data_IF_363219726134
#
_entry.id   IF_363219726134
#
_cell.length_a   1.000
_cell.length_b   1.000
_cell.length_c   1.000
_cell.angle_alpha   90.00
_cell.angle_beta   90.00
_cell.angle_gamma   90.00
#
_symmetry.space_group_name_H-M   'P 1'
#
loop_
_entity.id
_entity.type
_entity.pdbx_description
1 polymer ?
#
# COMPACT_ATOMS: atom_id res chain seq x y z
N UNK A 1 -7.29 -0.35 24.89
CA UNK A 1 -7.27 0.41 23.72
C UNK A 1 -7.99 -0.34 23.25
N UNK A 2 -8.33 0.48 21.48
CA UNK A 2 -8.83 0.21 20.35
C UNK A 2 -7.59 -0.61 19.60
N UNK A 3 -7.27 -1.15 18.42
CA UNK A 3 -6.16 -1.11 17.67
C UNK A 3 -6.16 0.35 16.98
N UNK A 4 -7.30 0.88 16.36
CA UNK A 4 -7.41 2.33 15.80
C UNK A 4 -6.94 3.37 16.76
N UNK A 5 -7.09 3.00 17.92
CA UNK A 5 -6.35 4.23 18.93
C UNK A 5 -4.81 4.14 18.57
N UNK A 6 -4.57 2.56 19.28
CA UNK A 6 -3.04 2.38 18.84
C UNK A 6 -2.01 2.56 17.93
N UNK A 7 -2.88 2.31 16.41
CA UNK A 7 -2.42 2.87 15.56
C UNK A 7 -2.31 4.22 15.46
N UNK A 8 -3.14 5.17 15.51
CA UNK A 8 -3.22 7.04 15.36
C UNK A 8 -2.38 7.35 16.37
N UNK A 9 -2.26 6.82 17.82
CA UNK A 9 -1.11 7.19 18.50
C UNK A 9 0.27 7.00 18.48
N UNK A 10 0.60 5.86 17.49
CA UNK A 10 2.14 5.42 17.00
C UNK A 10 2.33 6.16 16.27
N UNK A 11 1.68 6.68 14.58
CA UNK A 11 2.05 7.42 13.94
C UNK A 11 1.87 9.09 14.57
N UNK A 12 1.37 9.90 15.30
CA UNK A 12 1.63 10.59 16.31
C UNK A 12 3.64 10.42 16.94
N UNK A 13 3.54 9.38 17.53
CA UNK A 13 4.65 9.07 18.30
C UNK A 13 5.76 9.16 17.62
N UNK A 14 5.77 8.47 15.94
CA UNK A 14 6.61 8.63 14.93
C UNK A 14 7.23 9.97 14.49
N UNK A 15 5.85 10.81 14.16
CA UNK A 15 6.23 12.14 13.61
C UNK A 15 7.27 12.96 14.60
N UNK A 16 6.62 12.71 16.12
CA UNK A 16 7.12 13.42 17.49
C UNK A 16 8.67 13.07 17.79
N UNK A 17 8.89 11.74 17.37
CA UNK A 17 10.58 11.50 17.08
C UNK A 17 11.29 11.74 16.46
N UNK A 18 10.94 11.50 14.77
CA UNK A 18 11.66 12.42 13.28
C UNK A 18 11.98 13.79 14.24
N UNK A 19 10.54 14.55 13.83
CA UNK A 19 11.28 15.93 14.50
C UNK A 19 12.33 16.41 15.56
N UNK A 20 12.30 15.53 16.93
CA UNK A 20 13.35 15.96 17.95
C UNK A 20 14.60 15.02 17.20
N UNK A 21 14.50 14.32 16.21
CA UNK A 21 15.92 13.52 16.04
C UNK A 21 16.44 13.88 14.62
N UNK A 22 17.19 14.94 14.42
CA UNK A 22 17.35 15.24 13.26
C UNK A 22 18.24 14.70 11.86
N UNK A 23 19.06 14.03 12.84
CA UNK A 23 19.95 13.16 12.37
C UNK A 23 19.24 11.47 11.80
N UNK A 24 18.24 11.02 12.07
CA UNK A 24 17.31 10.29 11.86
C UNK A 24 16.94 10.62 9.82
N UNK A 25 17.26 9.90 9.08
CA UNK A 25 16.60 9.89 7.31
C UNK A 25 15.25 9.70 7.77
N UNK A 26 14.55 11.01 6.79
CA UNK A 26 12.97 10.65 6.45
C UNK A 26 13.31 10.24 4.99
N UNK A 27 12.41 8.73 4.58
CA UNK A 27 12.22 8.95 3.13
C UNK A 27 12.43 10.21 1.87
N UNK A 28 13.20 9.80 1.02
CA UNK A 28 13.40 10.32 0.17
C UNK A 28 12.20 10.99 -0.94
N UNK A 29 11.21 9.62 -1.40
CA UNK A 29 9.84 9.73 -1.89
C UNK A 29 8.90 8.91 -0.69
N UNK A 30 8.13 9.20 -1.54
CA UNK A 30 6.47 8.70 -0.90
C UNK A 30 6.50 7.49 0.11
N UNK A 31 5.61 7.74 1.39
CA UNK A 31 5.26 6.83 2.17
C UNK A 31 4.31 6.43 2.19
N UNK A 32 4.19 5.43 2.47
CA UNK A 32 2.51 4.68 2.26
C UNK A 32 1.86 4.10 3.34
N UNK A 33 0.35 4.65 4.44
CA UNK A 33 -0.22 4.15 4.95
C UNK A 33 -1.33 3.08 4.51
N UNK A 34 -0.84 1.48 4.26
CA UNK A 34 -1.36 0.89 3.15
C UNK A 34 -2.64 -0.41 3.94
N UNK A 35 -3.76 -0.13 3.29
CA UNK A 35 -4.75 -0.81 3.64
C UNK A 35 -5.21 -1.60 2.23
N UNK A 36 -5.49 -2.99 2.89
CA UNK A 36 -6.30 -4.14 1.38
C UNK A 36 -7.95 -4.05 1.96
N UNK A 37 -8.38 -4.03 0.92
CA UNK A 37 -9.32 -4.01 0.92
C UNK A 37 -10.04 -6.06 0.58
N UNK A 38 -10.43 -6.29 1.22
CA UNK A 38 -10.69 -8.27 0.91
C UNK A 38 -11.80 -8.43 0.64
N UNK A 39 -11.78 -9.61 0.16
CA UNK A 39 -13.09 -10.41 -0.41
C UNK A 39 -13.48 -11.16 -1.99
N UNK A 40 -13.96 -10.81 -2.78
CA UNK A 40 -14.40 -10.64 -3.89
C UNK A 40 -14.37 -9.99 -4.59
N UNK A 41 -13.42 -9.45 -6.18
CA UNK A 41 -13.79 -8.31 -6.53
C UNK A 41 -14.44 -7.05 -6.44
N UNK A 42 -15.50 -7.61 -6.80
CA UNK A 42 -16.73 -6.94 -6.21
C UNK A 42 -17.09 -6.23 -4.92
N UNK A 43 -16.80 -6.64 -4.13
CA UNK A 43 -16.56 -6.58 -2.12
C UNK A 43 -15.16 -5.34 -2.47
N UNK A 44 -14.43 -6.05 -2.72
CA UNK A 44 -13.33 -5.52 -2.78
C UNK A 44 -13.45 -4.31 -3.18
N UNK A 45 -13.83 -3.89 -4.03
CA UNK A 45 -13.97 -2.66 -5.33
C UNK A 45 -15.14 -1.72 -4.45
N UNK A 46 -16.30 -2.02 -3.95
CA UNK A 46 -17.49 -1.45 -3.44
C UNK A 46 -16.69 -0.94 -2.06
N UNK A 47 -15.24 -1.49 -1.20
CA UNK A 47 -14.97 -1.17 0.07
C UNK A 47 -13.57 -0.23 -0.51
N UNK A 48 -13.32 -0.46 -1.54
CA UNK A 48 -12.50 0.83 -1.52
C UNK A 48 -13.23 2.12 -2.47
N UNK A 49 -14.46 2.35 -2.81
CA UNK A 49 -15.13 3.09 -3.46
C UNK A 49 -15.62 3.64 -2.30
N UNK A 50 -16.06 2.83 -1.39
CA UNK A 50 -16.43 3.37 0.40
C UNK A 50 -15.85 4.21 0.71
N UNK A 51 -14.34 4.00 0.89
CA UNK A 51 -13.15 4.54 1.56
C UNK A 51 -12.82 5.75 0.79
N UNK A 52 -13.47 5.71 -0.59
CA UNK A 52 -12.65 7.15 -1.36
C UNK A 52 -13.79 8.11 -0.90
N UNK A 53 -15.55 8.00 -0.72
CA UNK A 53 -16.33 8.30 -0.54
C UNK A 53 -15.32 9.35 0.80
N UNK A 54 -15.32 8.51 1.92
CA UNK A 54 -14.63 9.20 3.10
C UNK A 54 -13.68 9.96 3.00
N UNK A 55 -12.51 9.69 1.72
CA UNK A 55 -12.01 10.46 1.98
C UNK A 55 -11.90 11.89 1.22
N UNK A 56 -12.56 12.07 0.46
CA UNK A 56 -13.34 12.84 -0.31
C UNK A 56 -12.20 12.85 -1.41
N UNK A 57 -11.93 11.68 -2.29
CA UNK A 57 -10.79 11.43 -3.53
C UNK A 57 -11.79 10.55 -4.58
N UNK A 58 -11.31 10.58 -5.58
CA UNK A 58 -12.00 9.58 -6.71
C UNK A 58 -10.99 8.54 -6.70
N UNK A 59 -11.71 7.52 -6.97
CA UNK A 59 -11.31 6.29 -7.08
C UNK A 59 -10.11 6.16 -8.24
N UNK A 60 -9.07 5.21 -8.36
CA UNK A 60 -7.93 5.10 -9.44
C UNK A 60 -8.51 3.45 -10.00
N UNK A 61 -9.03 3.21 -11.07
CA UNK A 61 -8.79 2.17 -11.88
C UNK A 61 -7.63 1.82 -12.61
N UNK A 62 -6.73 1.09 -11.65
CA UNK A 62 -5.47 0.49 -13.42
C UNK A 62 -5.38 -0.99 -13.33
N UNK A 63 -6.40 -1.86 -13.09
CA UNK A 63 -6.81 -3.10 -12.85
C UNK A 63 -6.72 -3.63 -14.37
N UNK A 64 -7.05 -3.20 -15.84
CA UNK A 64 -6.68 -3.13 -17.21
C UNK A 64 -5.59 -3.32 -17.17
N UNK A 65 -4.20 -2.83 -17.24
CA UNK A 65 -3.17 -2.70 -17.00
C UNK A 65 -2.66 -4.08 -16.29
N UNK A 66 -3.01 -4.65 -15.35
CA UNK A 66 -2.37 -5.41 -14.14
C UNK A 66 -1.70 -4.73 -12.91
N UNK A 67 -2.76 -3.33 -12.79
CA UNK A 67 -2.45 -2.48 -11.63
C UNK A 67 -3.67 -3.04 -10.43
N UNK A 68 -3.57 -2.02 -9.56
CA UNK A 68 -5.02 -1.83 -8.81
C UNK A 68 -6.04 -0.85 -8.91
N UNK A 69 -7.34 -1.19 -8.27
CA UNK A 69 -8.30 -0.62 -8.07
C UNK A 69 -8.10 -0.02 -6.56
N UNK A 70 -7.90 1.26 -6.74
CA UNK A 70 -7.58 2.15 -5.60
C UNK A 70 -8.09 3.79 -5.26
N UNK A 71 -8.06 3.84 -3.77
CA UNK A 71 -8.32 5.58 -3.03
C UNK A 71 -7.51 5.77 -2.54
N UNK A 72 -6.30 7.16 -2.81
CA UNK A 72 -5.12 7.61 -2.50
C UNK A 72 -5.58 9.27 -2.34
N UNK A 73 -5.15 9.36 -0.20
CA UNK A 73 -5.75 10.92 -0.12
C UNK A 73 -4.05 11.16 0.15
N UNK A 74 -3.39 11.92 -0.26
CA UNK A 74 -2.06 12.51 0.38
C UNK A 74 -1.99 13.86 1.20
N UNK A 75 -0.73 13.36 2.00
CA UNK A 75 -0.62 14.47 3.14
C UNK A 75 1.06 14.38 2.91
N UNK A 76 1.57 15.65 2.27
CA UNK A 76 2.60 16.00 1.71
C UNK A 76 3.02 14.63 0.66
N UNK A 77 4.41 14.17 1.35
CA UNK A 77 5.29 12.83 1.12
C UNK A 77 4.23 11.68 1.71
N UNK A 78 3.61 12.25 2.38
CA UNK A 78 2.72 10.44 3.29
C UNK A 78 1.36 10.48 2.45
N UNK A 79 0.89 8.43 1.79
CA UNK A 79 0.28 8.57 1.39
C UNK A 79 -0.45 7.73 2.32
N UNK A 80 -1.92 8.05 2.66
CA UNK A 80 -3.65 7.15 2.86
C UNK A 80 -3.75 6.19 1.63
N UNK A 81 -3.77 4.62 1.75
CA UNK A 81 -3.69 3.84 0.21
C UNK A 81 -4.68 3.08 0.82
N UNK A 82 -5.58 2.96 -0.07
CA UNK A 82 -6.89 1.95 0.25
C UNK A 82 -6.84 1.12 -1.00
N UNK A 83 -6.61 -0.08 -1.46
CA UNK A 83 -6.35 -0.52 -2.21
C UNK A 83 -6.89 -2.16 -2.58
N UNK A 84 -7.64 -2.54 -3.27
CA UNK A 84 -8.10 -3.66 -4.13
C UNK A 84 -7.13 -4.48 -4.91
N UNK A 85 -7.01 -5.83 -5.08
CA UNK A 85 -6.33 -6.40 -5.92
C UNK A 85 -6.99 -7.22 -6.81
N UNK A 86 -7.32 -7.64 -7.60
CA UNK A 86 -8.37 -8.53 -8.29
C UNK A 86 -7.51 -9.76 -8.47
N UNK A 87 -8.14 -10.77 -8.83
CA UNK A 87 -7.97 -12.00 -8.52
C UNK A 87 -7.15 -12.70 -10.02
N UNK A 88 -7.56 -11.94 -10.59
CA UNK A 88 -7.17 -11.89 -12.05
C UNK A 88 -5.31 -11.65 -11.99
N UNK A 89 -5.17 -10.33 -11.22
CA UNK A 89 -3.46 -9.55 -11.34
C UNK A 89 -3.21 -10.87 -10.05
N UNK A 90 -3.34 -10.95 -9.19
CA UNK A 90 -3.28 -11.75 -7.83
C UNK A 90 -2.84 -13.45 -8.76
N UNK A 91 -3.36 -13.48 -9.45
CA UNK A 91 -3.36 -15.07 -10.37
C UNK A 91 -1.67 -14.77 -11.46
N UNK A 92 -1.64 -13.84 -11.64
CA UNK A 92 -0.17 -13.16 -12.58
C UNK A 92 0.70 -13.00 -11.75
N UNK A 93 0.43 -12.41 -10.65
CA UNK A 93 1.57 -12.38 -9.33
C UNK A 93 2.18 -13.66 -9.32
N UNK A 94 1.25 -14.44 -8.78
CA UNK A 94 1.85 -15.74 -8.47
C UNK A 94 2.40 -16.54 -9.16
N UNK A 95 1.71 -16.38 -10.79
CA UNK A 95 2.72 -17.28 -11.95
C UNK A 95 4.23 -16.52 -12.00
N UNK A 96 4.11 -15.16 -12.03
CA UNK A 96 5.26 -14.92 -11.76
C UNK A 96 6.30 -14.96 -10.53
N UNK A 97 5.75 -15.25 -9.31
CA UNK A 97 6.74 -15.66 -8.51
C UNK A 97 7.20 -17.10 -8.36
N UNK A 98 5.69 -17.91 -8.87
CA UNK A 98 6.59 -19.10 -8.94
C UNK A 98 7.72 -19.64 -10.01
N UNK A 99 8.00 -18.65 -10.54
CA UNK A 99 9.57 -18.72 -11.21
C UNK A 99 10.82 -17.98 -10.50
N UNK A 100 10.51 -17.59 -9.68
CA UNK A 100 11.32 -16.68 -9.06
C UNK A 100 12.80 -17.26 -8.48
N UNK A 101 12.56 -18.69 -8.20
CA UNK A 101 13.78 -19.53 -8.06
C UNK A 101 14.25 -20.54 -8.78
N UNK A 102 13.87 -19.97 -10.38
CA UNK A 102 13.94 -21.22 -11.12
C UNK A 102 15.58 -20.84 -11.63
N UNK A 103 15.60 -19.41 -11.46
CA UNK A 103 17.46 -19.13 -12.28
C UNK A 103 18.11 -18.39 -10.84
N UNK A 104 19.11 -19.20 -11.16
CA UNK A 104 19.97 -19.00 -9.87
C UNK A 104 21.29 -18.04 -10.86
N UNK A 105 21.39 -16.63 -10.26
CA UNK A 105 22.70 -16.03 -10.53
C UNK A 105 23.91 -16.38 -10.56
N UNK A 106 24.89 -16.69 -11.45
CA UNK A 106 26.05 -16.89 -11.03
C UNK A 106 26.76 -15.85 -10.02
N UNK A 107 27.49 -16.56 -8.94
CA UNK A 107 27.93 -15.82 -7.98
C UNK A 107 29.30 -15.35 -8.56
N UNK A 108 29.29 -13.77 -8.31
CA UNK A 108 30.88 -13.28 -9.02
C UNK A 108 31.82 -13.89 -8.21
N UNK A 109 32.90 -14.70 -8.90
CA UNK A 109 33.84 -15.18 -8.45
C UNK A 109 35.12 -14.20 -7.34
N UNK A 110 34.87 -14.45 -5.71
CA UNK A 110 36.27 -13.34 -5.13
C UNK A 110 37.06 -12.81 -5.79
#
# INVERSE_FOLDING_TARGET
>A
MTHRTEFINGLHALADYLDTNPAVPVPEFRTDVLVHAHGTDAAAFAEVERVAALLGVPVSDDTARGGHYKAIRTFGPVEYRCIAIPVAVMAVHRAGQSYAESVVPDTEAA
#
